data_IF_284568352968
#
_entry.id   IF_284568352968
#
_cell.length_a   1.000
_cell.length_b   1.000
_cell.length_c   1.000
_cell.angle_alpha   90.00
_cell.angle_beta   90.00
_cell.angle_gamma   90.00
#
_symmetry.space_group_name_H-M   'P 1'
#
loop_
_entity.id
_entity.type
_entity.pdbx_description
1 polymer ?
#
# COMPACT_ATOMS: atom_id res chain seq x y z
N UNK A 1 -12.11 6.95 12.02
CA UNK A 1 -11.72 8.36 10.71
C UNK A 1 -11.78 7.65 9.66
N UNK A 2 -12.46 8.58 8.79
CA UNK A 2 -12.43 8.57 7.11
C UNK A 2 -11.53 9.65 6.72
N UNK A 3 -10.31 9.00 5.83
CA UNK A 3 -9.24 9.82 5.34
C UNK A 3 -9.44 9.04 3.87
N UNK A 4 -8.61 10.40 3.22
CA UNK A 4 -8.91 10.42 1.61
C UNK A 4 -7.23 9.85 0.81
N UNK A 5 -7.57 9.10 0.03
CA UNK A 5 -6.66 8.22 -0.50
C UNK A 5 -6.33 8.93 -1.66
N UNK A 6 -5.60 9.78 -2.68
CA UNK A 6 -5.32 9.90 -3.71
C UNK A 6 -4.24 8.44 -4.54
N UNK A 7 -5.13 8.06 -5.36
CA UNK A 7 -4.75 7.22 -6.32
C UNK A 7 -3.63 7.24 -7.52
N UNK A 8 -3.09 6.54 -7.96
CA UNK A 8 -1.63 6.84 -8.88
C UNK A 8 -1.60 5.34 -9.63
N UNK A 9 -1.63 6.06 -11.21
CA UNK A 9 -1.05 4.68 -12.35
C UNK A 9 -0.01 4.98 -12.93
N UNK A 10 0.85 4.68 -13.00
CA UNK A 10 2.65 4.75 -14.10
C UNK A 10 2.00 5.67 -15.41
N UNK A 11 2.00 6.26 -15.80
CA UNK A 11 1.50 6.68 -17.44
C UNK A 11 2.95 5.70 -18.56
N UNK A 12 3.80 5.30 -18.22
CA UNK A 12 4.75 4.67 -18.63
C UNK A 12 4.76 2.89 -17.93
N UNK A 13 3.85 1.94 -18.83
CA UNK A 13 4.10 0.18 -18.35
C UNK A 13 5.61 -0.19 -17.79
N UNK A 14 5.30 -0.50 -16.49
CA UNK A 14 6.59 -1.22 -15.61
C UNK A 14 7.01 0.14 -15.39
N UNK A 15 6.87 1.35 -15.60
CA UNK A 15 7.87 2.10 -14.57
C UNK A 15 6.99 2.41 -13.61
N UNK A 16 7.35 2.70 -12.45
CA UNK A 16 7.63 3.62 -11.31
C UNK A 16 8.75 3.91 -10.82
N UNK A 17 8.81 5.20 -9.36
CA UNK A 17 10.01 5.30 -8.64
C UNK A 17 10.06 4.55 -8.14
N UNK A 18 11.85 4.62 -7.43
CA UNK A 18 11.80 4.10 -6.15
C UNK A 18 11.79 4.32 -5.02
N UNK A 19 10.94 3.07 -3.86
CA UNK A 19 10.59 3.33 -2.76
C UNK A 19 11.69 4.28 -2.21
N UNK A 20 12.81 3.89 -1.94
CA UNK A 20 13.67 5.02 -1.16
C UNK A 20 14.30 3.42 0.34
N UNK A 21 15.38 4.34 0.52
CA UNK A 21 15.77 3.90 1.77
C UNK A 21 14.76 3.46 2.46
N UNK A 22 14.72 1.84 3.15
CA UNK A 22 13.48 1.55 3.99
C UNK A 22 13.85 0.11 5.13
N UNK A 23 13.59 0.10 5.86
CA UNK A 23 13.79 -1.26 6.75
C UNK A 23 12.93 -2.28 6.19
N UNK A 24 13.63 -3.50 6.40
CA UNK A 24 12.56 -4.60 5.95
C UNK A 24 11.88 -5.10 7.24
N UNK A 25 10.87 -5.59 7.44
CA UNK A 25 10.27 -6.14 8.68
C UNK A 25 10.73 -7.39 8.48
N UNK A 26 11.13 -7.42 10.13
CA UNK A 26 12.46 -8.43 10.37
C UNK A 26 11.80 -10.02 10.49
N UNK A 27 10.81 -9.88 10.17
CA UNK A 27 9.75 -11.25 10.16
C UNK A 27 9.48 -11.45 8.91
N UNK A 28 9.23 -10.57 7.68
CA UNK A 28 8.73 -10.45 6.79
C UNK A 28 9.60 -11.63 5.15
N UNK A 29 11.16 -11.92 5.51
CA UNK A 29 11.89 -12.25 4.42
C UNK A 29 11.08 -13.75 4.19
N UNK A 30 11.18 -14.17 3.14
CA UNK A 30 10.54 -15.34 2.15
C UNK A 30 9.07 -15.22 2.36
N UNK A 31 7.79 -14.29 2.72
CA UNK A 31 7.22 -14.75 3.11
C UNK A 31 5.79 -14.16 1.93
N UNK A 32 4.55 -14.46 2.13
CA UNK A 32 3.62 -14.08 0.85
C UNK A 32 3.24 -12.33 1.26
N UNK A 33 3.15 -12.20 2.15
CA UNK A 33 3.47 -10.90 2.69
C UNK A 33 4.72 -10.00 2.97
N UNK A 34 5.04 -9.32 2.39
CA UNK A 34 6.25 -8.59 3.31
C UNK A 34 5.82 -6.91 3.39
N UNK A 35 6.70 -6.82 4.67
CA UNK A 35 6.27 -4.86 4.67
C UNK A 35 7.95 -3.81 4.39
N UNK A 36 7.42 -3.34 4.33
CA UNK A 36 8.89 -1.96 4.04
C UNK A 36 8.20 -0.72 4.55
N UNK A 37 9.19 -0.57 5.69
CA UNK A 37 8.70 1.00 6.21
C UNK A 37 10.10 1.95 5.71
N UNK A 38 9.80 3.21 5.32
CA UNK A 38 10.46 4.46 4.71
C UNK A 38 9.98 5.30 5.96
N UNK A 39 10.57 6.88 5.76
CA UNK A 39 10.40 7.87 6.62
C UNK A 39 8.98 8.27 6.19
N UNK A 40 8.58 8.31 5.22
CA UNK A 40 6.84 8.85 5.15
C UNK A 40 6.04 7.91 4.44
N UNK A 41 6.32 6.93 4.12
CA UNK A 41 5.95 6.05 3.16
C UNK A 41 5.91 4.19 4.06
N UNK A 42 5.24 3.70 3.99
CA UNK A 42 4.71 2.20 3.99
C UNK A 42 4.04 1.22 2.78
N UNK A 43 5.40 0.23 2.32
CA UNK A 43 5.16 -0.16 1.21
C UNK A 43 4.07 -1.77 1.81
N UNK A 44 3.84 -2.66 0.67
CA UNK A 44 3.57 -4.17 1.00
C UNK A 44 4.12 -4.33 -0.27
N UNK A 45 5.17 -5.93 0.10
CA UNK A 45 5.18 -6.46 -1.11
C UNK A 45 4.28 -7.58 -1.29
N UNK A 46 3.61 -8.21 -2.15
CA UNK A 46 2.58 -9.59 -2.25
C UNK A 46 3.05 -10.53 -3.13
N UNK A 47 2.21 -11.65 -3.21
CA UNK A 47 2.75 -12.07 -4.46
C UNK A 47 2.20 -11.90 -5.72
N UNK A 48 2.41 -12.17 -6.74
CA UNK A 48 2.12 -11.56 -7.84
C UNK A 48 0.44 -11.90 -8.78
N UNK A 49 -0.08 -13.00 -7.55
CA UNK A 49 -1.50 -12.86 -7.83
C UNK A 49 -2.24 -12.50 -7.01
N UNK A 50 -2.06 -12.11 -5.44
CA UNK A 50 -2.34 -11.51 -4.76
C UNK A 50 -2.18 -9.91 -4.95
N UNK A 51 -1.32 -9.34 -5.73
CA UNK A 51 -1.03 -8.26 -6.11
C UNK A 51 -1.88 -7.82 -7.01
N UNK A 52 -1.71 -8.68 -8.30
CA UNK A 52 -3.15 -8.59 -9.21
C UNK A 52 -4.33 -8.57 -9.20
N UNK A 53 -4.93 -9.05 -7.61
CA UNK A 53 -6.36 -9.00 -7.66
C UNK A 53 -6.11 -7.98 -6.49
N UNK A 54 -5.71 -7.15 -5.64
CA UNK A 54 -5.90 -5.90 -5.13
C UNK A 54 -5.45 -4.62 -5.87
N UNK A 55 -4.50 -4.84 -6.58
CA UNK A 55 -4.63 -3.78 -8.02
C UNK A 55 -6.14 -4.22 -8.70
N UNK A 56 -6.54 -4.62 -8.81
CA UNK A 56 -7.74 -4.82 -9.64
C UNK A 56 -8.94 -4.29 -8.38
N UNK A 57 -9.43 -4.61 -7.30
CA UNK A 57 -10.11 -3.64 -6.30
C UNK A 57 -9.71 -2.97 -5.67
N UNK A 58 -8.56 -2.16 -5.42
CA UNK A 58 -7.84 -0.96 -5.24
C UNK A 58 -8.06 0.02 -6.02
N UNK A 59 -7.49 -0.36 -7.73
CA UNK A 59 -7.04 0.74 -8.42
C UNK A 59 -8.04 0.49 -9.84
N UNK A 60 -8.94 -0.49 -9.52
CA UNK A 60 -9.94 -0.27 -11.17
C UNK A 60 -10.96 0.38 -10.93
N UNK A 61 -11.36 0.95 -11.90
CA UNK A 61 -12.93 2.36 -11.92
C UNK A 61 -14.14 2.14 -11.14
N UNK A 62 -13.69 1.10 -10.11
CA UNK A 62 -15.14 0.72 -8.96
C UNK A 62 -14.70 1.70 -7.50
N UNK A 63 -15.69 1.94 -6.78
CA UNK A 63 -15.25 2.62 -5.52
C UNK A 63 -15.28 1.30 -4.83
N UNK A 64 -13.92 1.36 -4.39
CA UNK A 64 -14.18 0.38 -3.13
C UNK A 64 -13.83 0.27 -2.02
N UNK A 65 -14.86 -0.17 -1.12
CA UNK A 65 -14.97 0.31 0.34
C UNK A 65 -13.60 -0.50 1.05
N UNK A 66 -12.71 0.60 1.76
CA UNK A 66 -11.88 -0.24 2.72
C UNK A 66 -11.63 0.66 3.92
N UNK A 67 -11.62 -0.73 5.04
CA UNK A 67 -11.59 0.08 6.39
C UNK A 67 -10.37 -0.97 6.95
N UNK A 68 -9.22 -0.27 7.93
CA UNK A 68 -7.96 -0.24 8.47
C UNK A 68 -8.58 -0.65 9.58
N UNK A 69 -8.77 -1.88 10.40
CA UNK A 69 -9.01 -1.97 11.83
C UNK A 69 -8.13 -2.42 12.83
N UNK A 70 -7.71 -2.44 14.11
CA UNK A 70 -6.76 -2.81 14.94
C UNK A 70 -5.86 -3.78 14.56
N UNK A 71 -6.47 -4.85 13.92
CA UNK A 71 -5.84 -6.26 13.19
C UNK A 71 -6.67 -6.99 12.60
N UNK A 72 -7.79 -6.09 12.08
CA UNK A 72 -8.08 -7.21 10.31
C UNK A 72 -7.95 -5.64 9.18
N UNK A 73 -8.83 -5.91 8.16
CA UNK A 73 -8.74 -4.95 6.80
C UNK A 73 -10.00 -5.69 6.29
N UNK A 74 -10.82 -4.56 5.99
CA UNK A 74 -12.32 -5.05 5.22
C UNK A 74 -11.84 -4.63 4.39
N UNK A 75 -12.46 -5.35 3.00
CA UNK A 75 -12.08 -4.66 1.94
C UNK A 75 -13.19 -5.26 1.14
N UNK A 76 -13.96 -4.55 0.48
CA UNK A 76 -15.68 -4.65 0.36
C UNK A 76 -16.54 -5.50 1.16
N UNK A 77 -16.84 -6.55 0.72
CA UNK A 77 -17.52 -7.87 1.42
C UNK A 77 -16.59 -8.77 2.42
N UNK A 78 -15.25 -8.61 2.25
CA UNK A 78 -14.31 -9.38 3.01
C UNK A 78 -13.50 -8.74 3.81
N UNK A 79 -13.74 -9.80 4.94
CA UNK A 79 -12.81 -9.45 5.83
C UNK A 79 -11.88 -10.36 6.35
N UNK A 80 -10.50 -9.40 6.19
CA UNK A 80 -8.55 -10.25 6.48
C UNK A 80 -8.55 -10.02 7.77
N UNK A 81 -7.82 -11.06 8.64
CA UNK A 81 -7.62 -11.28 10.03
C UNK A 81 -6.09 -12.03 10.61
N UNK A 82 -5.00 -12.23 9.08
CA UNK A 82 -4.46 -12.87 9.12
C UNK A 82 -3.45 -12.07 9.70
N UNK A 83 -2.93 -13.21 11.18
CA UNK A 83 -2.06 -12.48 12.03
C UNK A 83 -0.69 -12.23 11.95
N UNK A 84 -0.57 -13.43 10.79
CA UNK A 84 1.24 -13.24 10.29
C UNK A 84 1.05 -11.61 9.59
N UNK A 85 0.37 -11.44 9.01
CA UNK A 85 0.35 -9.84 8.11
C UNK A 85 0.16 -8.95 8.81
N UNK A 86 -1.31 -9.28 9.52
CA UNK A 86 -2.01 -8.06 9.99
C UNK A 86 -1.76 -7.64 11.91
N UNK A 87 -0.43 -8.91 12.34
CA UNK A 87 -0.21 -8.27 13.94
C UNK A 87 1.39 -7.66 13.77
N UNK A 88 2.03 -7.41 12.55
CA UNK A 88 3.22 -6.91 11.82
C UNK A 88 3.51 -5.44 12.18
N UNK A 89 5.18 -5.28 12.37
CA UNK A 89 5.05 -3.62 12.60
C UNK A 89 4.74 -2.56 11.25
N UNK A 90 4.82 -3.50 9.91
CA UNK A 90 4.53 -3.19 8.92
C UNK A 90 3.40 -2.66 9.05
N UNK A 91 2.37 -3.64 9.40
CA UNK A 91 0.59 -3.04 9.63
C UNK A 91 0.28 -1.39 10.15
N UNK A 92 1.44 -2.04 11.52
CA UNK A 92 0.81 -0.89 12.69
C UNK A 92 1.21 0.56 11.69
N UNK A 93 2.73 0.57 11.36
CA UNK A 93 3.13 1.50 10.29
C UNK A 93 2.30 2.16 9.48
N UNK A 94 1.46 1.18 8.87
CA UNK A 94 0.22 1.81 7.59
C UNK A 94 -0.83 2.75 8.39
N UNK A 95 -1.15 1.93 9.85
CA UNK A 95 -2.22 2.89 10.20
C UNK A 95 -2.17 4.24 11.66
N UNK A 96 -0.99 4.03 11.49
CA UNK A 96 0.26 4.96 11.90
C UNK A 96 -0.13 6.08 11.46
N UNK A 97 0.56 5.86 10.11
CA UNK A 97 0.80 6.85 8.73
C UNK A 97 -0.92 7.76 8.32
N UNK A 98 -1.59 6.55 8.35
CA UNK A 98 -2.99 7.19 7.86
C UNK A 98 -3.83 7.79 8.92
N UNK A 99 -3.86 7.53 10.13
CA UNK A 99 -4.29 8.05 11.14
C UNK A 99 -3.24 9.69 11.18
N UNK A 100 -2.16 9.52 11.17
CA UNK A 100 -1.84 10.96 11.36
C UNK A 100 -1.59 11.68 10.00
N UNK A 101 -2.24 11.50 9.06
CA UNK A 101 -2.27 12.44 7.80
C UNK A 101 -3.92 12.27 7.58
N UNK A 102 -4.14 13.69 6.80
CA UNK A 102 -5.82 13.46 6.24
C UNK A 102 -5.81 13.64 4.79
N UNK A 103 -4.67 13.60 4.16
CA UNK A 103 -4.60 12.89 2.38
C UNK A 103 -3.30 12.05 2.61
N UNK A 104 -3.49 11.03 2.14
CA UNK A 104 -2.27 9.97 1.87
C UNK A 104 -1.89 10.02 0.17
N UNK A 105 -1.17 8.86 -0.12
CA UNK A 105 -0.90 9.05 -2.13
C UNK A 105 -0.64 7.39 -1.98
N UNK A 106 -1.37 7.00 -2.87
CA UNK A 106 -1.71 5.44 -3.05
C UNK A 106 -0.76 5.01 -4.42
N UNK A 107 0.54 4.66 -4.74
CA UNK A 107 1.40 4.15 -6.14
C UNK A 107 1.93 2.84 -5.84
N UNK A 108 2.64 2.75 -6.88
CA UNK A 108 3.24 1.33 -6.97
C UNK A 108 4.69 1.88 -7.14
N UNK A 109 5.74 0.94 -6.46
CA UNK A 109 7.07 1.83 -5.99
C UNK A 109 8.33 0.19 -6.78
N UNK A 110 9.22 0.77 -6.86
CA UNK A 110 10.42 -0.61 -7.01
C UNK A 110 11.36 -0.31 -6.26
N UNK A 111 11.85 -1.44 -5.66
CA UNK A 111 13.47 -1.35 -4.79
C UNK A 111 14.74 -2.25 -5.72
N UNK A 112 15.77 -1.75 -5.83
CA UNK A 112 16.84 -2.83 -6.64
C UNK A 112 17.48 -3.67 -5.86
N UNK A 113 16.58 -4.08 -4.53
CA UNK A 113 17.43 -5.49 -3.47
C UNK A 113 16.39 -6.24 -3.96
N UNK A 114 15.45 -6.08 -4.54
CA UNK A 114 14.46 -6.82 -4.23
C UNK A 114 14.57 -7.48 -6.34
N UNK A 115 13.94 -8.82 -6.16
CA UNK A 115 13.88 -9.89 -7.45
C UNK A 115 13.52 -8.78 -8.73
N UNK A 116 13.83 -8.73 -10.03
CA UNK A 116 13.35 -8.16 -10.92
C UNK A 116 12.02 -8.21 -11.17
N UNK A 117 11.12 -7.13 -11.18
CA UNK A 117 9.12 -6.95 -11.16
C UNK A 117 9.15 -6.63 -10.40
N UNK A 118 9.49 -7.19 -9.24
CA UNK A 118 9.28 -7.18 -7.75
C UNK A 118 8.14 -5.49 -7.76
N UNK A 119 6.86 -5.59 -7.41
CA UNK A 119 6.18 -3.95 -7.25
C UNK A 119 5.90 -3.85 -5.66
N UNK A 120 5.83 -2.94 -5.24
CA UNK A 120 5.61 -2.31 -3.79
C UNK A 120 4.35 -1.69 -3.61
N UNK A 121 3.57 -2.36 -3.20
CA UNK A 121 2.30 -1.05 -3.40
C UNK A 121 2.33 -0.20 -2.34
N UNK A 122 2.32 1.23 -2.68
CA UNK A 122 2.78 2.05 -1.52
C UNK A 122 2.05 3.05 -0.69
N UNK A 123 1.72 3.42 0.19
CA UNK A 123 1.23 4.36 0.95
C UNK A 123 2.14 5.51 1.78
N UNK A 124 1.75 6.58 1.00
CA UNK A 124 2.62 8.03 1.29
C UNK A 124 2.07 9.11 2.04
N UNK A 125 2.83 9.82 2.56
CA UNK A 125 2.54 11.83 3.22
C UNK A 125 2.41 12.51 2.02
N UNK A 126 3.59 11.62 1.30
CA UNK A 126 3.94 12.88 0.53
C UNK A 126 3.30 11.95 -1.10
N UNK A 127 2.74 13.36 -1.95
CA UNK A 127 2.71 12.45 -3.62
C UNK A 127 3.73 11.77 -4.39
N UNK A 128 3.82 11.06 -5.32
CA UNK A 128 4.93 10.74 -6.30
C UNK A 128 5.28 11.53 -7.39
N UNK A 129 6.19 11.31 -7.83
CA UNK A 129 6.92 12.00 -9.02
C UNK A 129 5.93 12.34 -9.92
N UNK A 130 5.42 13.91 -10.24
CA UNK A 130 4.28 13.21 -11.04
C UNK A 130 4.32 13.44 -13.01
N UNK A 131 5.71 13.25 -13.05
CA UNK A 131 6.33 13.33 -14.60
C UNK A 131 5.96 11.38 -14.69
N UNK A 132 6.02 10.56 -13.81
CA UNK A 132 5.83 9.63 -13.71
C UNK A 132 4.30 8.68 -13.72
N UNK A 133 3.84 9.59 -13.18
CA UNK A 133 2.19 8.81 -12.56
C UNK A 133 0.86 9.96 -13.04
N UNK A 134 -0.15 9.11 -13.06
CA UNK A 134 -1.43 10.03 -13.85
C UNK A 134 -2.19 9.95 -12.32
N UNK A 135 -2.69 10.94 -11.68
CA UNK A 135 -3.69 10.68 -10.79
C UNK A 135 -4.92 10.15 -11.26
N UNK A 136 -5.73 9.13 -10.39
CA UNK A 136 -7.17 8.49 -10.81
C UNK A 136 -8.15 9.03 -9.73
N UNK A 137 -9.07 8.71 -9.53
CA UNK A 137 -10.11 9.10 -8.62
C UNK A 137 -9.92 8.57 -7.65
N UNK A 138 -9.52 9.32 -6.26
CA UNK A 138 -9.24 9.35 -4.93
C UNK A 138 -10.34 7.89 -4.51
N UNK A 139 -9.69 7.61 -2.96
CA UNK A 139 -10.58 6.36 -2.52
C UNK A 139 -10.54 7.03 -1.10
N UNK A 140 -11.95 6.78 -0.62
CA UNK A 140 -12.10 6.97 0.83
C UNK A 140 -11.95 5.66 1.63
N UNK A 141 -11.27 5.84 2.77
CA UNK A 141 -10.93 4.31 3.25
C UNK A 141 -11.38 5.10 4.57
N UNK A 142 -11.82 4.01 5.62
CA UNK A 142 -12.10 3.86 7.12
C UNK A 142 -11.02 3.67 8.21
N UNK A 143 -10.04 4.06 8.86
CA UNK A 143 -9.66 3.76 10.10
C UNK A 143 -9.93 4.05 11.14
N UNK A 144 -10.24 2.65 11.54
CA UNK A 144 -10.36 2.36 13.03
C UNK A 144 -9.16 2.89 14.13
N UNK A 145 -9.96 2.83 15.49
CA UNK A 145 -9.64 3.67 16.40
C UNK A 145 -8.57 2.16 16.79
#
# INVERSE_FOLDING_TARGET
MDKLVHRYSAFFPRWCQAFGDHAPDPFGEARAVEWVIGVDSVGVIVLPEVRHWLMHELLAEKHPEVEFRQRSIRLNRRDYDEVEVLATAGYSALRELLLGCDEAHMFLTYHLIYPPGTRIITISSKPPLGLLYREMEPLTVIVGE
#
